data_IF_248908550801
#
_entry.id   IF_248908550801
#
_cell.length_a   1.000
_cell.length_b   1.000
_cell.length_c   1.000
_cell.angle_alpha   90.00
_cell.angle_beta   90.00
_cell.angle_gamma   90.00
#
_symmetry.space_group_name_H-M   'P 1'
#
loop_
_entity.id
_entity.type
_entity.pdbx_description
1 polymer ?
#
# COMPACT_ATOMS: atom_id res chain seq x y z
N UNK A 1 -25.80 38.66 -3.40
CA UNK A 1 -24.89 38.02 -4.58
C UNK A 1 -23.60 38.35 -4.37
N UNK A 2 -22.82 36.51 -3.93
CA UNK A 2 -22.34 36.22 -5.22
C UNK A 2 -20.60 36.81 -5.14
N UNK A 3 -19.94 36.19 -4.81
CA UNK A 3 -18.42 36.12 -5.46
C UNK A 3 -17.44 36.91 -5.72
N UNK A 4 -16.49 36.78 -5.46
CA UNK A 4 -15.08 36.21 -6.29
C UNK A 4 -14.11 36.34 -5.49
N UNK A 5 -13.57 34.91 -4.49
CA UNK A 5 -12.44 35.39 -4.23
C UNK A 5 -11.46 33.62 -4.49
N UNK A 6 -11.12 33.47 -5.20
CA UNK A 6 -10.21 32.09 -6.26
C UNK A 6 -9.74 32.87 -7.40
N UNK A 7 -8.00 32.75 -7.26
CA UNK A 7 -7.07 32.96 -8.17
C UNK A 7 -5.81 33.90 -7.80
N UNK A 8 -5.20 33.72 -6.92
CA UNK A 8 -3.94 34.11 -6.76
C UNK A 8 -2.97 33.16 -5.94
N UNK A 9 -2.87 32.12 -6.45
CA UNK A 9 -1.49 31.28 -6.37
C UNK A 9 -1.14 30.36 -6.97
N UNK A 10 -1.11 30.44 -8.23
CA UNK A 10 -0.49 29.30 -8.73
C UNK A 10 1.63 29.92 -8.72
N UNK A 11 1.97 29.33 -7.48
CA UNK A 11 2.99 29.28 -7.70
C UNK A 11 3.87 28.31 -8.73
N UNK A 12 4.22 28.86 -10.08
CA UNK A 12 5.47 28.84 -10.74
C UNK A 12 6.32 27.81 -10.35
N UNK A 13 5.87 26.05 -10.87
CA UNK A 13 6.95 25.31 -9.87
C UNK A 13 7.93 25.46 -11.43
N UNK A 14 9.40 25.99 -11.00
CA UNK A 14 10.50 25.98 -12.04
C UNK A 14 10.42 24.51 -12.64
N UNK A 15 9.98 24.51 -14.24
CA UNK A 15 10.86 23.42 -14.86
C UNK A 15 11.92 23.63 -15.01
N UNK A 16 12.63 22.24 -14.10
CA UNK A 16 14.20 22.52 -14.63
C UNK A 16 14.30 21.68 -16.20
N UNK A 17 14.93 21.61 -16.86
CA UNK A 17 14.97 21.46 -18.35
C UNK A 17 15.81 19.92 -18.49
N UNK A 18 14.32 19.22 -18.81
CA UNK A 18 14.94 17.42 -18.77
C UNK A 18 16.15 17.67 -19.72
N UNK A 19 16.66 16.60 -19.00
CA UNK A 19 18.20 16.18 -19.24
C UNK A 19 17.90 15.11 -20.84
N UNK A 20 18.53 15.08 -21.90
CA UNK A 20 18.36 13.69 -23.01
C UNK A 20 18.94 12.39 -21.94
N UNK A 21 18.12 11.69 -21.63
CA UNK A 21 19.02 10.29 -20.74
C UNK A 21 18.54 9.38 -22.17
N UNK A 22 19.98 8.54 -22.90
CA UNK A 22 19.58 7.70 -23.48
C UNK A 22 19.28 6.60 -23.09
N UNK A 23 18.42 5.77 -23.13
CA UNK A 23 18.43 4.15 -22.21
C UNK A 23 18.40 3.11 -23.60
N UNK A 24 19.12 2.16 -23.44
CA UNK A 24 18.71 1.05 -24.65
C UNK A 24 18.48 -0.41 -23.33
N UNK A 25 17.47 -0.89 -23.77
CA UNK A 25 17.23 -2.53 -23.56
C UNK A 25 17.45 -3.40 -24.69
N UNK A 26 17.79 -4.62 -23.98
CA UNK A 26 17.68 -5.25 -24.75
C UNK A 26 17.08 -6.76 -24.76
N UNK A 27 16.08 -6.84 -25.40
CA UNK A 27 15.20 -8.34 -24.82
C UNK A 27 15.83 -9.35 -25.76
N UNK A 28 15.47 -10.39 -25.08
CA UNK A 28 15.58 -11.67 -25.41
C UNK A 28 14.17 -12.37 -26.14
N UNK A 29 14.07 -12.25 -27.42
CA UNK A 29 12.78 -12.87 -28.10
C UNK A 29 11.50 -13.60 -27.20
N UNK A 30 11.99 -14.25 -25.99
CA UNK A 30 11.33 -15.46 -25.83
C UNK A 30 11.34 -14.95 -24.16
N UNK A 31 11.61 -14.36 -23.46
CA UNK A 31 11.55 -13.79 -21.78
C UNK A 31 11.63 -12.77 -21.40
N UNK A 32 11.41 -11.76 -22.39
CA UNK A 32 11.59 -9.81 -21.89
C UNK A 32 13.18 -9.62 -21.67
N UNK A 33 13.15 -8.20 -21.43
CA UNK A 33 14.21 -7.72 -21.23
C UNK A 33 15.45 -8.54 -20.31
N UNK A 34 16.63 -8.69 -20.65
CA UNK A 34 18.05 -9.67 -20.00
C UNK A 34 18.62 -8.24 -19.13
N UNK A 35 18.95 -6.85 -20.16
CA UNK A 35 19.95 -6.42 -20.06
C UNK A 35 19.33 -4.73 -20.22
N UNK A 36 19.49 -3.60 -19.30
CA UNK A 36 19.26 -2.24 -19.78
C UNK A 36 19.82 -1.32 -19.06
N UNK A 37 20.50 -0.21 -19.86
CA UNK A 37 21.16 0.49 -19.65
C UNK A 37 20.59 1.99 -19.43
N UNK A 38 20.83 2.77 -19.07
CA UNK A 38 20.73 4.30 -18.92
C UNK A 38 21.57 5.51 -18.67
N UNK A 39 21.93 6.12 -19.40
CA UNK A 39 22.50 7.18 -19.46
C UNK A 39 22.06 8.88 -19.38
N UNK A 40 22.25 9.38 -18.29
CA UNK A 40 21.86 10.97 -17.83
C UNK A 40 23.16 12.20 -17.45
N UNK A 41 23.00 12.95 -18.14
CA UNK A 41 24.05 13.66 -17.81
C UNK A 41 23.47 14.82 -17.51
N UNK A 42 24.10 15.34 -15.94
CA UNK A 42 23.33 16.54 -15.39
C UNK A 42 24.40 17.36 -15.33
N UNK A 43 23.88 18.79 -15.66
CA UNK A 43 24.93 19.84 -15.33
C UNK A 43 24.83 20.43 -13.77
N UNK A 44 25.97 20.43 -12.72
CA UNK A 44 25.89 20.54 -11.62
C UNK A 44 25.85 22.30 -11.21
N UNK A 45 25.23 22.57 -10.70
CA UNK A 45 24.91 23.89 -10.43
C UNK A 45 26.24 24.96 -9.38
N UNK A 46 27.15 23.84 -8.93
CA UNK A 46 28.32 24.39 -8.53
C UNK A 46 29.35 24.47 -8.71
N UNK A 47 29.65 23.53 -9.92
CA UNK A 47 31.29 23.29 -10.74
C UNK A 47 30.47 23.52 -12.00
N UNK A 48 31.64 24.31 -12.91
CA UNK A 48 31.53 23.71 -14.03
C UNK A 48 31.16 22.04 -14.60
N UNK A 49 31.30 21.21 -14.25
CA UNK A 49 31.34 20.14 -14.56
C UNK A 49 29.75 19.50 -14.70
N UNK A 50 29.88 18.42 -15.77
CA UNK A 50 28.90 17.90 -16.45
C UNK A 50 29.07 16.27 -15.25
N UNK A 51 28.06 15.81 -14.34
CA UNK A 51 27.88 14.48 -14.10
C UNK A 51 27.23 13.37 -14.60
N UNK A 52 27.75 12.52 -15.12
CA UNK A 52 27.46 11.05 -15.92
C UNK A 52 26.77 10.41 -14.70
N UNK A 53 25.13 10.09 -15.31
CA UNK A 53 24.66 9.33 -14.28
C UNK A 53 24.47 7.81 -15.19
N UNK A 54 25.21 7.09 -14.68
CA UNK A 54 25.00 5.61 -15.51
C UNK A 54 24.22 4.70 -14.94
N UNK A 55 22.84 4.02 -15.36
CA UNK A 55 22.16 2.73 -14.86
C UNK A 55 22.55 1.88 -15.23
N UNK A 56 22.28 0.78 -14.74
CA UNK A 56 22.61 -0.34 -15.26
C UNK A 56 21.69 -1.33 -15.01
N UNK A 57 20.58 -1.72 -15.04
CA UNK A 57 19.71 -3.28 -14.78
C UNK A 57 20.17 -4.51 -15.43
N UNK A 58 20.00 -5.57 -14.49
CA UNK A 58 20.11 -7.14 -15.14
C UNK A 58 19.25 -8.05 -14.62
N UNK A 59 17.79 -8.10 -15.30
CA UNK A 59 17.16 -9.24 -14.58
C UNK A 59 17.04 -10.73 -14.51
N UNK A 60 18.24 -12.03 -15.08
CA UNK A 60 18.21 -13.22 -14.99
C UNK A 60 19.96 -13.31 -14.50
N UNK A 61 19.92 -14.23 -14.20
CA UNK A 61 21.56 -15.14 -12.99
C UNK A 61 22.37 -14.02 -13.83
N UNK A 62 23.56 -14.08 -12.51
CA UNK A 62 24.75 -13.80 -12.72
C UNK A 62 25.52 -14.56 -13.51
N UNK A 63 25.69 -15.18 -14.52
CA UNK A 63 26.76 -15.48 -15.42
C UNK A 63 27.97 -14.95 -15.82
N UNK A 64 28.73 -15.44 -15.56
CA UNK A 64 30.68 -14.76 -16.42
C UNK A 64 29.97 -13.65 -17.17
N UNK A 65 30.27 -12.86 -17.59
CA UNK A 65 29.57 -11.80 -18.39
C UNK A 65 30.91 -9.84 -18.23
N UNK A 66 31.09 -9.34 -19.19
CA UNK A 66 31.42 -8.43 -19.39
C UNK A 66 31.04 -7.45 -20.17
N UNK A 67 30.94 -5.67 -19.95
CA UNK A 67 30.19 -5.09 -20.68
C UNK A 67 31.84 -3.97 -21.05
N UNK A 68 31.74 -3.09 -21.75
CA UNK A 68 32.68 -2.19 -21.85
C UNK A 68 31.84 -0.95 -22.54
N UNK A 69 32.03 0.49 -22.30
CA UNK A 69 31.34 1.29 -22.98
C UNK A 69 32.70 2.43 -22.76
N UNK A 70 32.84 2.71 -24.36
CA UNK A 70 34.16 3.40 -24.92
C UNK A 70 33.38 5.02 -24.89
N UNK A 71 34.13 6.38 -24.77
CA UNK A 71 33.65 7.68 -24.92
C UNK A 71 34.83 7.73 -25.77
N UNK A 72 34.14 7.66 -27.30
CA UNK A 72 35.10 8.30 -28.30
C UNK A 72 34.47 7.80 -29.79
N UNK A 73 34.72 8.18 -30.72
CA UNK A 73 34.60 8.18 -32.12
C UNK A 73 34.43 6.73 -32.39
N UNK A 74 35.79 6.13 -31.67
CA UNK A 74 36.21 4.51 -31.87
C UNK A 74 36.55 3.68 -30.60
N UNK A 75 36.59 2.64 -30.61
CA UNK A 75 36.73 1.95 -29.05
C UNK A 75 38.14 1.51 -29.15
N UNK A 76 38.98 1.52 -30.42
CA UNK A 76 40.70 1.83 -30.36
C UNK A 76 40.91 2.73 -29.42
N UNK A 77 42.00 2.99 -28.95
CA UNK A 77 42.53 4.19 -28.11
C UNK A 77 41.57 5.08 -27.09
N UNK A 78 40.44 4.90 -27.15
CA UNK A 78 39.45 5.70 -26.15
C UNK A 78 39.27 5.23 -24.79
N UNK A 79 39.07 5.77 -23.79
CA UNK A 79 38.75 5.86 -22.74
C UNK A 79 37.72 4.80 -22.16
N UNK A 80 38.05 3.57 -21.72
CA UNK A 80 36.97 2.64 -21.67
C UNK A 80 36.44 2.62 -20.19
N UNK A 81 34.98 2.86 -20.29
CA UNK A 81 34.53 2.10 -18.99
C UNK A 81 34.26 0.43 -18.88
N UNK A 82 34.84 -0.27 -18.22
CA UNK A 82 34.68 -1.71 -18.59
C UNK A 82 34.11 -2.20 -17.40
N UNK A 83 33.02 -3.04 -17.34
CA UNK A 83 32.25 -3.20 -15.80
C UNK A 83 32.47 -4.90 -16.21
N UNK A 84 32.52 -5.80 -15.03
CA UNK A 84 33.08 -7.07 -15.27
C UNK A 84 31.94 -7.45 -13.87
N UNK A 85 31.04 -8.86 -14.47
CA UNK A 85 30.21 -9.17 -13.25
C UNK A 85 31.36 -10.48 -12.98
N UNK A 86 31.50 -11.06 -11.65
CA UNK A 86 31.94 -12.31 -10.85
C UNK A 86 30.60 -12.50 -10.08
N UNK A 87 30.60 -13.90 -10.59
CA UNK A 87 29.81 -15.33 -9.66
C UNK A 87 29.61 -15.57 -8.33
N UNK A 88 30.77 -14.97 -8.01
CA UNK A 88 30.49 -15.12 -6.41
C UNK A 88 30.49 -14.17 -5.43
N UNK A 89 30.16 -12.52 -6.03
CA UNK A 89 29.84 -11.45 -5.18
C UNK A 89 28.87 -10.83 -5.66
N UNK A 90 28.51 -10.50 -6.56
CA UNK A 90 27.52 -9.68 -7.29
C UNK A 90 27.61 -8.41 -7.42
N UNK A 91 29.46 -7.97 -6.91
CA UNK A 91 29.84 -6.56 -7.34
C UNK A 91 29.82 -6.66 -8.71
N UNK A 92 29.88 -4.97 -9.11
CA UNK A 92 30.53 -4.69 -10.30
C UNK A 92 31.84 -3.76 -10.02
N UNK A 93 32.98 -3.97 -10.51
CA UNK A 93 33.73 -3.24 -10.32
C UNK A 93 34.91 -2.78 -11.70
N UNK A 94 35.06 -1.46 -11.94
CA UNK A 94 35.00 -0.42 -12.97
C UNK A 94 36.65 0.35 -12.49
N UNK A 95 37.36 -0.36 -13.32
CA UNK A 95 38.78 -0.07 -13.34
C UNK A 95 38.88 0.91 -14.50
N UNK A 96 38.87 2.41 -14.30
CA UNK A 96 39.08 3.37 -15.15
C UNK A 96 40.89 3.95 -15.50
N UNK A 97 41.51 3.15 -14.47
CA UNK A 97 43.21 3.40 -14.75
C UNK A 97 43.83 3.11 -15.93
N UNK A 98 43.11 1.64 -15.89
CA UNK A 98 44.03 0.62 -17.23
C UNK A 98 42.95 0.03 -18.60
N UNK A 99 41.65 0.66 -18.95
CA UNK A 99 40.59 0.53 -19.56
C UNK A 99 41.13 1.80 -20.93
N UNK A 100 41.75 1.03 -21.77
CA UNK A 100 42.10 1.87 -23.07
C UNK A 100 41.70 0.97 -23.88
N UNK A 101 41.32 1.29 -24.72
CA UNK A 101 40.38 0.45 -26.24
C UNK A 101 42.09 -0.57 -26.59
N UNK A 102 42.46 -1.46 -27.07
CA UNK A 102 43.06 -1.90 -27.83
C UNK A 102 42.79 -2.06 -29.26
N UNK A 103 43.95 -1.00 -29.81
CA UNK A 103 43.62 -0.92 -31.25
C UNK A 103 43.44 -2.60 -31.97
N UNK A 104 43.51 -3.86 -31.48
CA UNK A 104 44.20 -4.90 -32.53
C UNK A 104 43.15 -6.05 -31.77
N UNK A 105 42.33 -5.61 -31.29
CA UNK A 105 40.80 -6.37 -30.85
C UNK A 105 40.07 -5.92 -29.74
N UNK A 106 39.03 -5.22 -30.03
CA UNK A 106 37.56 -4.33 -28.92
C UNK A 106 36.56 -4.97 -28.36
N UNK A 107 37.05 -6.53 -28.97
CA UNK A 107 35.91 -7.59 -28.54
C UNK A 107 36.65 -8.48 -27.25
N UNK A 108 38.18 -8.38 -27.09
CA UNK A 108 38.77 -9.35 -26.32
C UNK A 108 38.11 -9.12 -25.17
N UNK A 109 38.06 -9.58 -24.05
CA UNK A 109 37.43 -9.87 -22.65
C UNK A 109 38.65 -9.18 -21.46
N UNK A 110 38.76 -8.22 -20.84
CA UNK A 110 39.59 -7.47 -20.18
C UNK A 110 40.30 -8.69 -18.97
N UNK A 111 41.40 -8.52 -19.17
CA UNK A 111 42.52 -9.66 -18.41
C UNK A 111 41.76 -9.94 -16.62
N UNK A 112 42.28 -10.81 -16.17
CA UNK A 112 41.50 -10.99 -15.06
C UNK A 112 42.12 -10.07 -13.98
N UNK A 113 41.13 -9.45 -13.43
CA UNK A 113 41.62 -8.19 -12.10
C UNK A 113 42.01 -8.12 -11.11
N UNK A 114 43.73 -8.05 -11.06
CA UNK A 114 44.44 -8.51 -9.26
C UNK A 114 43.67 -7.40 -8.61
N UNK A 115 42.60 -8.14 -7.51
CA UNK A 115 42.29 -6.99 -6.78
C UNK A 115 43.22 -5.92 -5.70
N UNK A 116 44.25 -6.02 -5.71
CA UNK A 116 45.60 -5.33 -5.03
C UNK A 116 45.86 -3.83 -5.75
N UNK A 117 45.66 -3.48 -7.12
CA UNK A 117 46.50 -2.45 -8.05
C UNK A 117 45.46 -1.15 -8.19
N UNK A 118 44.02 -1.13 -8.12
CA UNK A 118 43.07 -0.03 -8.77
C UNK A 118 42.66 0.57 -8.09
N UNK A 119 42.19 1.97 -7.85
CA UNK A 119 41.24 2.44 -7.30
C UNK A 119 39.82 2.33 -7.74
N UNK A 120 39.46 1.44 -7.01
CA UNK A 120 38.03 0.81 -7.27
C UNK A 120 36.69 1.63 -7.32
N UNK A 121 35.99 2.59 -8.12
CA UNK A 121 34.62 2.92 -7.77
C UNK A 121 33.60 1.85 -7.73
N UNK A 122 33.73 1.13 -6.36
CA UNK A 122 32.67 0.05 -6.52
C UNK A 122 30.95 0.89 -6.30
N UNK A 123 30.50 1.78 -6.87
CA UNK A 123 29.20 2.01 -6.71
C UNK A 123 28.62 0.88 -6.63
N UNK A 124 28.23 -0.06 -5.55
CA UNK A 124 26.95 -0.76 -4.74
C UNK A 124 26.18 0.31 -4.67
N UNK A 125 24.56 -0.09 -5.15
CA UNK A 125 23.80 0.64 -4.65
C UNK A 125 23.75 -0.31 -3.26
N UNK A 126 23.48 0.65 -2.42
CA UNK A 126 23.62 0.68 -0.93
C UNK A 126 22.35 -1.12 -0.05
N UNK A 127 21.89 -1.52 -1.25
CA UNK A 127 21.04 -2.60 -0.78
C UNK A 127 21.77 -3.61 -1.21
N UNK A 128 22.92 -4.26 -1.26
CA UNK A 128 23.88 -5.30 -1.75
C UNK A 128 24.68 -5.73 -0.96
N UNK A 129 24.64 -5.09 0.90
CA UNK A 129 25.87 -5.55 1.59
C UNK A 129 25.23 -6.75 2.42
N UNK A 130 24.02 -7.27 2.23
CA UNK A 130 23.68 -8.21 3.14
C UNK A 130 23.38 -9.05 2.81
N UNK A 131 23.80 -10.43 3.39
CA UNK A 131 23.80 -11.75 3.02
C UNK A 131 22.78 -12.51 1.88
N UNK A 132 22.87 -12.82 1.08
CA UNK A 132 21.53 -12.84 0.04
C UNK A 132 19.82 -13.78 0.62
N UNK A 133 20.71 -14.33 1.93
CA UNK A 133 19.42 -14.99 2.46
C UNK A 133 18.84 -13.96 3.54
N UNK A 134 19.65 -12.81 3.97
CA UNK A 134 18.63 -11.99 4.91
C UNK A 134 17.82 -10.71 3.79
N UNK A 135 18.51 -10.84 3.00
CA UNK A 135 17.53 -9.82 1.72
C UNK A 135 16.16 -10.45 1.55
N UNK A 136 16.30 -12.34 0.70
CA UNK A 136 15.34 -13.01 0.85
C UNK A 136 14.41 -12.84 1.81
N UNK A 137 14.33 -13.03 3.02
CA UNK A 137 13.53 -13.34 4.03
C UNK A 137 12.70 -11.59 4.51
N UNK A 138 13.74 -10.57 4.36
CA UNK A 138 13.19 -9.01 4.46
C UNK A 138 11.99 -9.08 2.80
N UNK A 139 12.67 -9.30 1.85
CA UNK A 139 11.18 -9.68 0.93
C UNK A 139 10.46 -10.00 1.34
N UNK A 140 10.21 -11.56 1.94
CA UNK A 140 9.14 -12.43 1.76
C UNK A 140 8.28 -11.83 2.75
N UNK A 141 9.35 -11.07 4.32
CA UNK A 141 8.40 -10.42 5.28
C UNK A 141 7.43 -9.45 4.81
N UNK A 142 7.89 -8.16 3.78
CA UNK A 142 7.34 -7.09 3.30
C UNK A 142 6.46 -7.49 2.55
N UNK A 143 6.50 -8.45 1.54
CA UNK A 143 5.09 -9.44 0.70
C UNK A 143 4.61 -9.79 2.06
N UNK A 144 4.49 -10.51 2.77
CA UNK A 144 3.69 -11.02 3.88
C UNK A 144 2.88 -9.72 4.97
N UNK A 145 3.60 -8.81 4.97
CA UNK A 145 2.94 -7.61 5.58
C UNK A 145 2.17 -6.86 4.41
N UNK A 146 2.59 -6.71 3.09
CA UNK A 146 1.16 -5.91 2.49
C UNK A 146 0.20 -6.77 2.32
N UNK A 147 0.23 -8.37 2.14
CA UNK A 147 -0.73 -9.06 1.86
C UNK A 147 -1.67 -9.24 2.53
N UNK A 148 -1.28 -9.47 3.90
CA UNK A 148 -2.08 -10.25 4.95
C UNK A 148 -2.79 -8.62 5.51
N UNK A 149 -2.46 -7.51 5.43
CA UNK A 149 -3.11 -5.88 5.89
C UNK A 149 -3.89 -5.35 4.80
N UNK A 150 -3.26 -5.74 3.52
CA UNK A 150 -4.11 -5.22 2.31
C UNK A 150 -5.81 -5.69 2.62
N UNK A 151 -4.92 -7.50 2.59
CA UNK A 151 -6.39 -8.64 2.65
C UNK A 151 -7.41 -7.77 3.86
N UNK A 152 -6.82 -7.72 4.82
CA UNK A 152 -7.64 -7.23 5.95
C UNK A 152 -8.37 -6.27 5.73
N UNK A 153 -8.00 -4.83 5.47
CA UNK A 153 -8.53 -3.93 5.03
C UNK A 153 -9.28 -3.73 3.98
N UNK A 154 -8.84 -4.10 3.10
CA UNK A 154 -9.81 -4.27 1.87
C UNK A 154 -11.22 -4.99 1.59
N UNK A 155 -11.34 -5.99 2.42
CA UNK A 155 -11.92 -7.51 2.41
C UNK A 155 -12.50 -7.82 3.40
N UNK A 156 -11.76 -8.13 4.51
CA UNK A 156 -11.96 -9.01 5.96
C UNK A 156 -12.69 -7.77 7.05
N UNK A 157 -12.36 -6.73 6.99
CA UNK A 157 -13.08 -5.66 8.11
C UNK A 157 -14.26 -5.26 7.47
N UNK A 158 -14.17 -4.89 6.14
CA UNK A 158 -15.44 -4.08 5.65
C UNK A 158 -16.49 -5.62 5.79
N UNK A 159 -16.13 -6.62 5.09
CA UNK A 159 -16.93 -7.74 5.18
C UNK A 159 -17.84 -8.16 6.46
N UNK A 160 -16.70 -8.15 7.47
CA UNK A 160 -17.05 -8.11 9.33
C UNK A 160 -18.03 -6.99 9.29
N UNK A 161 -18.11 -5.91 9.23
CA UNK A 161 -18.58 -4.70 9.21
C UNK A 161 -20.20 -4.72 8.40
N UNK A 162 -20.11 -5.40 7.43
CA UNK A 162 -21.78 -5.50 6.09
C UNK A 162 -22.53 -7.06 7.35
N UNK A 163 -21.94 -7.33 7.45
CA UNK A 163 -22.58 -8.97 8.06
C UNK A 163 -23.03 -8.50 9.32
N UNK A 164 -22.63 -7.66 10.35
CA UNK A 164 -23.27 -7.13 11.41
C UNK A 164 -24.47 -6.40 11.23
N UNK A 165 -24.54 -5.85 10.01
CA UNK A 165 -25.51 -5.13 9.39
C UNK A 165 -26.68 -5.38 8.86
N UNK A 166 -26.27 -6.92 8.24
CA UNK A 166 -27.39 -7.68 7.31
C UNK A 166 -27.92 -9.03 8.75
N UNK A 167 -27.60 -8.57 10.08
CA UNK A 167 -28.58 -9.16 10.70
C UNK A 167 -28.83 -10.28 10.16
N UNK A 168 -28.60 -10.99 9.60
CA UNK A 168 -28.70 -12.76 9.83
C UNK A 168 -28.36 -13.76 10.95
N UNK A 169 -29.14 -15.01 10.55
CA UNK A 169 -28.78 -15.80 12.12
C UNK A 169 -27.54 -16.01 12.73
N UNK A 170 -27.25 -15.87 14.17
CA UNK A 170 -26.12 -15.44 14.60
C UNK A 170 -24.93 -14.64 14.08
N UNK A 171 -25.20 -13.47 13.90
CA UNK A 171 -25.02 -12.07 13.26
C UNK A 171 -23.87 -12.16 14.26
N UNK A 172 -24.05 -11.67 15.37
CA UNK A 172 -23.47 -11.12 16.49
C UNK A 172 -21.93 -12.14 16.98
N UNK A 173 -22.32 -13.29 16.88
CA UNK A 173 -20.76 -14.25 17.39
C UNK A 173 -20.03 -14.23 15.82
N UNK A 174 -21.23 -14.30 14.77
CA UNK A 174 -19.97 -14.45 13.27
C UNK A 174 -19.38 -12.99 13.11
N UNK A 175 -19.83 -11.69 13.41
CA UNK A 175 -18.92 -10.53 13.63
C UNK A 175 -18.26 -10.49 14.45
N UNK A 176 -18.27 -11.07 15.64
CA UNK A 176 -17.53 -11.03 17.05
C UNK A 176 -16.04 -11.44 16.37
N UNK A 177 -16.45 -13.11 16.50
CA UNK A 177 -15.56 -13.68 15.56
C UNK A 177 -14.52 -13.78 14.42
N UNK A 178 -14.96 -13.09 13.53
CA UNK A 178 -14.43 -12.17 11.99
C UNK A 178 -13.44 -11.56 12.43
N UNK A 179 -14.15 -10.54 13.37
CA UNK A 179 -13.32 -9.12 14.00
C UNK A 179 -11.81 -9.64 14.39
N UNK A 180 -12.37 -11.13 14.92
CA UNK A 180 -10.64 -11.00 16.23
C UNK A 180 -9.95 -12.08 15.18
N UNK A 181 -10.50 -12.65 14.14
CA UNK A 181 -9.49 -13.26 13.45
C UNK A 181 -8.71 -12.60 12.37
N UNK A 182 -9.37 -11.48 12.11
CA UNK A 182 -8.89 -10.49 11.16
C UNK A 182 -7.52 -9.76 12.00
N UNK A 183 -8.18 -9.58 13.06
CA UNK A 183 -7.33 -8.53 14.04
C UNK A 183 -6.07 -9.36 14.63
N UNK A 184 -6.11 -10.58 14.56
CA UNK A 184 -4.81 -11.71 14.65
C UNK A 184 -4.36 -11.41 13.77
N UNK A 185 -4.91 -11.23 12.73
CA UNK A 185 -3.68 -11.55 11.18
C UNK A 185 -2.87 -10.33 11.14
N UNK A 186 -3.83 -8.98 11.28
CA UNK A 186 -3.01 -7.62 10.89
C UNK A 186 -2.06 -7.84 12.28
N UNK A 187 -1.89 -8.08 13.26
CA UNK A 187 -1.07 -7.57 14.02
C UNK A 187 0.38 -9.15 13.59
N UNK A 188 -0.02 -10.08 13.21
CA UNK A 188 0.80 -11.29 12.69
C UNK A 188 1.15 -9.94 11.43
N UNK A 189 1.00 -9.70 10.77
CA UNK A 189 1.12 -8.90 9.66
C UNK A 189 2.63 -7.83 9.73
N UNK A 190 1.91 -7.39 10.91
CA UNK A 190 3.05 -6.19 11.31
C UNK A 190 3.92 -6.33 12.11
N UNK A 191 4.04 -7.42 13.17
CA UNK A 191 5.14 -8.38 13.74
C UNK A 191 6.27 -9.01 12.63
N UNK A 192 5.87 -9.80 11.43
CA UNK A 192 6.35 -9.87 10.45
C UNK A 192 7.88 -8.55 10.10
N UNK A 193 7.04 -7.86 9.98
CA UNK A 193 7.62 -6.34 9.46
C UNK A 193 8.48 -5.81 10.85
N UNK A 194 7.99 -6.03 11.51
CA UNK A 194 8.95 -5.05 13.01
C UNK A 194 10.05 -5.82 12.82
N UNK A 195 10.18 -7.27 13.16
CA UNK A 195 11.15 -8.13 13.65
C UNK A 195 12.01 -8.47 12.14
N UNK A 196 11.09 -7.80 10.98
CA UNK A 196 12.67 -8.12 9.80
C UNK A 196 12.97 -6.56 9.91
N UNK A 197 13.24 -5.43 10.28
CA UNK A 197 13.97 -4.18 11.14
C UNK A 197 14.51 -4.23 11.54
N UNK A 198 16.15 -4.23 10.92
CA UNK A 198 16.98 -4.14 12.24
C UNK A 198 17.75 -3.22 13.29
N UNK A 199 17.82 -3.40 14.18
CA UNK A 199 18.01 -2.32 15.54
C UNK A 199 18.55 -1.14 15.35
N UNK A 200 19.27 -0.83 14.14
CA UNK A 200 20.42 0.20 13.80
C UNK A 200 19.91 1.13 13.23
N UNK A 201 18.99 1.27 12.40
CA UNK A 201 18.54 1.86 11.33
C UNK A 201 16.64 2.10 11.66
N UNK A 202 16.33 1.37 12.63
CA UNK A 202 14.53 1.29 12.90
C UNK A 202 14.15 2.26 13.01
N UNK A 203 14.67 3.55 13.62
CA UNK A 203 14.22 5.21 14.13
C UNK A 203 14.03 5.83 13.11
N UNK A 204 14.65 5.90 12.07
CA UNK A 204 14.69 6.82 10.70
C UNK A 204 13.52 5.97 9.29
N UNK A 205 13.50 4.82 9.09
CA UNK A 205 12.67 4.10 8.87
C UNK A 205 11.48 3.88 8.95
N UNK A 206 10.85 3.95 10.37
CA UNK A 206 9.65 3.97 10.93
C UNK A 206 9.20 5.58 10.96
N UNK A 207 9.63 6.53 10.67
CA UNK A 207 9.15 8.02 10.57
C UNK A 207 8.37 8.10 9.05
N UNK A 208 8.30 7.32 8.36
CA UNK A 208 7.36 7.64 7.36
C UNK A 208 6.05 7.85 7.19
N UNK A 209 5.46 8.41 6.60
CA UNK A 209 3.71 8.43 6.84
C UNK A 209 3.05 7.35 6.75
N UNK A 210 3.45 6.22 6.16
CA UNK A 210 3.30 4.58 6.13
C UNK A 210 3.07 4.46 7.34
N UNK A 211 3.89 4.19 7.86
CA UNK A 211 4.67 3.40 9.15
C UNK A 211 3.72 4.20 10.48
N UNK A 212 3.81 5.60 10.71
CA UNK A 212 3.15 6.60 11.84
C UNK A 212 1.15 6.09 11.53
N UNK A 213 0.84 6.28 10.34
CA UNK A 213 -0.32 6.05 10.62
C UNK A 213 -0.47 4.34 10.54
N UNK A 214 0.77 3.30 10.29
CA UNK A 214 0.06 1.92 10.37
C UNK A 214 0.09 1.81 11.93
N UNK A 215 1.26 2.40 12.96
CA UNK A 215 1.14 2.76 14.23
C UNK A 215 -0.03 2.98 14.98
N UNK A 216 -0.63 4.11 14.68
CA UNK A 216 -1.70 4.75 15.19
C UNK A 216 -2.79 3.24 14.60
N UNK A 217 -2.81 2.44 13.02
CA UNK A 217 -3.91 2.09 13.20
C UNK A 217 -4.29 1.03 14.21
N UNK A 218 -2.96 0.21 14.63
CA UNK A 218 -2.57 -0.76 15.40
C UNK A 218 -2.98 -0.44 16.51
N UNK A 219 -2.67 0.51 17.30
CA UNK A 219 -3.27 1.03 18.45
C UNK A 219 -4.63 1.05 18.28
N UNK A 220 -5.49 1.60 17.30
CA UNK A 220 -6.88 1.48 16.82
C UNK A 220 -7.59 0.52 16.84
N UNK A 221 -6.99 -0.92 16.88
CA UNK A 221 -7.65 -1.37 16.45
C UNK A 221 -7.24 -2.45 18.35
N UNK A 222 -6.48 -2.01 19.37
CA UNK A 222 -7.16 -2.91 20.36
C UNK A 222 -7.88 -1.75 20.99
N UNK A 223 -7.98 -0.10 20.55
CA UNK A 223 -9.25 0.78 21.28
C UNK A 223 -10.71 0.57 20.89
N UNK A 224 -10.51 -0.52 19.15
CA UNK A 224 -11.89 -1.14 18.99
C UNK A 224 -12.42 -2.33 19.53
N UNK A 225 -11.41 -3.10 19.95
CA UNK A 225 -11.80 -3.82 20.72
C UNK A 225 -12.36 -3.73 21.48
N UNK A 226 -11.64 -3.45 22.58
CA UNK A 226 -12.24 -3.07 24.31
C UNK A 226 -13.67 -1.56 23.74
N UNK A 227 -13.71 -0.75 22.83
CA UNK A 227 -14.73 -0.12 22.41
C UNK A 227 -16.15 -1.23 22.20
N UNK A 228 -15.22 -2.36 21.72
CA UNK A 228 -17.07 -3.39 21.19
C UNK A 228 -17.26 -4.32 22.29
N UNK A 229 -16.33 -4.48 23.17
CA UNK A 229 -16.64 -5.03 24.42
C UNK A 229 -17.52 -4.20 25.63
N UNK A 230 -16.93 -2.98 25.47
CA UNK A 230 -17.98 -1.91 26.42
C UNK A 230 -19.05 -2.04 25.86
N UNK A 231 -19.45 -1.60 24.28
CA UNK A 231 -20.27 -1.57 23.32
C UNK A 231 -21.59 -2.64 23.84
N UNK A 232 -21.05 -4.03 23.70
CA UNK A 232 -21.47 -5.16 24.27
C UNK A 232 -22.43 -5.38 25.54
N UNK A 233 -21.16 -5.10 26.42
CA UNK A 233 -21.73 -5.10 28.00
C UNK A 233 -23.18 -4.14 28.54
N UNK A 234 -22.91 -2.60 27.70
CA UNK A 234 -24.27 -1.99 27.47
C UNK A 234 -25.05 -2.14 27.08
N UNK A 235 -25.18 -2.99 25.81
CA UNK A 235 -26.51 -3.52 24.68
C UNK A 235 -26.80 -4.49 25.26
N UNK A 236 -26.34 -5.39 26.42
CA UNK A 236 -26.93 -6.33 27.13
C UNK A 236 -26.95 -6.60 28.30
N UNK A 237 -27.20 -5.06 29.12
CA UNK A 237 -27.80 -4.61 30.00
C UNK A 237 -28.60 -3.52 29.50
N UNK A 238 -29.59 -3.82 28.33
CA UNK A 238 -30.86 -2.95 27.60
C UNK A 238 -30.46 -1.82 27.37
N UNK A 239 -29.41 -1.20 27.53
CA UNK A 239 -29.09 0.14 27.41
C UNK A 239 -28.53 0.37 26.15
N UNK A 240 -29.48 0.90 25.04
CA UNK A 240 -29.18 1.47 23.41
C UNK A 240 -28.33 2.88 23.16
N UNK A 241 -28.15 3.34 22.34
CA UNK A 241 -27.62 4.57 21.70
C UNK A 241 -26.48 5.59 22.85
N UNK A 242 -25.62 3.95 23.75
CA UNK A 242 -24.95 4.73 24.21
C UNK A 242 -23.67 5.43 23.80
N UNK A 243 -22.55 6.39 24.58
CA UNK A 243 -21.41 6.55 24.39
C UNK A 243 -20.16 5.33 23.53
N UNK A 244 -20.74 4.74 24.22
CA UNK A 244 -19.42 3.08 23.89
C UNK A 244 -20.18 2.75 22.45
N UNK A 245 -21.36 2.88 22.21
CA UNK A 245 -21.71 2.61 20.37
C UNK A 245 -21.63 3.53 19.89
N UNK A 246 -21.45 4.93 20.25
CA UNK A 246 -20.77 5.94 18.98
C UNK A 246 -19.63 6.06 18.68
N UNK A 247 -18.33 5.71 20.06
CA UNK A 247 -17.55 5.86 20.06
C UNK A 247 -16.79 4.37 18.53
N UNK A 248 -17.84 3.48 19.41
CA UNK A 248 -17.31 1.85 18.35
C UNK A 248 -17.46 2.19 17.33
N UNK A 249 -18.66 2.64 16.76
CA UNK A 249 -19.10 3.17 15.50
C UNK A 249 -18.14 3.80 14.62
N UNK A 250 -17.83 4.59 15.39
CA UNK A 250 -17.39 5.92 14.68
C UNK A 250 -15.28 5.39 14.58
N UNK A 251 -14.93 5.00 15.33
CA UNK A 251 -13.13 4.76 15.97
C UNK A 251 -13.48 3.66 14.77
N UNK A 252 -14.40 2.60 14.53
CA UNK A 252 -14.40 1.53 12.95
C UNK A 252 -14.43 2.64 12.20
N UNK A 253 -15.15 3.69 11.75
CA UNK A 253 -15.25 3.92 10.27
C UNK A 253 -13.86 4.87 10.04
N UNK A 254 -13.49 5.64 11.06
CA UNK A 254 -12.12 6.17 11.06
C UNK A 254 -10.61 4.71 9.95
N UNK A 255 -10.84 4.01 11.43
CA UNK A 255 -10.28 2.88 11.34
C UNK A 255 -9.96 2.50 9.40
N UNK A 256 -11.03 2.04 9.50
CA UNK A 256 -10.90 1.27 8.05
C UNK A 256 -10.89 2.47 6.67
N UNK A 257 -11.50 3.80 7.15
CA UNK A 257 -10.64 4.81 5.73
C UNK A 257 -9.33 5.14 5.82
N UNK A 258 -8.39 5.54 7.22
CA UNK A 258 -7.00 5.35 7.27
C UNK A 258 -6.48 3.77 6.42
N UNK A 259 -6.87 3.06 7.61
CA UNK A 259 -6.58 1.56 6.76
C UNK A 259 -6.62 1.60 5.50
N UNK A 260 -7.47 1.51 5.00
CA UNK A 260 -7.54 1.76 3.03
C UNK A 260 -6.90 2.49 2.97
N UNK A 261 -6.72 3.48 3.12
CA UNK A 261 -5.66 4.98 2.85
C UNK A 261 -4.16 4.39 2.75
N UNK A 262 -3.58 3.87 4.06
CA UNK A 262 -2.36 3.65 4.53
C UNK A 262 -1.97 2.49 3.57
N UNK A 263 -3.11 1.14 3.14
CA UNK A 263 -2.52 0.67 1.99
C UNK A 263 -1.99 1.14 0.77
N UNK A 264 -2.74 1.97 0.37
CA UNK A 264 -2.28 2.66 -0.99
C UNK A 264 -0.97 3.61 -0.69
N UNK A 265 -0.12 3.96 0.44
CA UNK A 265 0.89 4.29 1.01
C UNK A 265 1.43 3.20 0.53
N UNK A 266 1.57 1.81 1.42
CA UNK A 266 2.00 0.95 1.23
C UNK A 266 2.82 0.34 -0.15
N UNK A 267 1.67 0.51 -1.12
CA UNK A 267 1.92 -0.08 -2.28
C UNK A 267 2.87 0.91 -3.03
N UNK A 268 2.74 2.12 -2.77
CA UNK A 268 3.34 3.53 -3.53
C UNK A 268 5.09 3.43 -2.67
N UNK A 269 5.11 2.97 -1.68
CA UNK A 269 6.46 2.76 -1.43
C UNK A 269 7.29 1.15 -1.55
N UNK A 270 6.36 0.39 -1.76
CA UNK A 270 6.66 -1.38 -2.96
C UNK A 270 6.81 -0.67 -4.50
N UNK A 271 7.05 0.51 -4.69
CA UNK A 271 7.36 1.04 -6.30
C UNK A 271 6.19 0.21 -6.91
N UNK A 272 4.81 -0.21 -6.54
CA UNK A 272 4.30 -0.50 -7.91
C UNK A 272 3.45 0.38 -8.66
N UNK A 273 3.48 0.01 -9.74
CA UNK A 273 2.86 0.62 -11.65
C UNK A 273 2.01 1.71 -10.97
N UNK A 274 2.00 2.81 -11.59
CA UNK A 274 0.43 3.42 -10.96
C UNK A 274 -0.92 3.17 -11.42
N UNK A 275 -1.08 2.30 -12.50
CA UNK A 275 -2.18 1.54 -12.60
C UNK A 275 -2.17 0.93 -11.79
N UNK A 276 -1.64 0.26 -10.70
CA UNK A 276 -2.28 -0.29 -9.98
C UNK A 276 -2.71 0.61 -8.72
N UNK A 277 -1.61 1.14 -8.09
CA UNK A 277 -2.23 2.50 -7.22
C UNK A 277 -3.77 3.13 -7.36
N UNK A 278 -3.80 4.02 -8.57
CA UNK A 278 -5.06 3.68 -9.04
C UNK A 278 -6.57 2.84 -9.25
N UNK A 279 -6.19 1.69 -9.54
CA UNK A 279 -7.19 0.69 -9.82
C UNK A 279 -7.54 0.42 -8.62
N UNK A 280 -6.55 0.44 -7.12
CA UNK A 280 -6.46 0.57 -5.48
C UNK A 280 -7.56 1.53 -5.21
N UNK A 281 -7.29 2.90 -5.51
CA UNK A 281 -8.06 3.63 -5.11
C UNK A 281 -9.19 4.16 -5.34
N UNK A 282 -9.84 3.12 -6.11
CA UNK A 282 -10.90 3.84 -6.76
C UNK A 282 -12.09 2.28 -6.12
N UNK A 283 -11.10 1.41 -5.73
CA UNK A 283 -11.74 0.21 -5.15
C UNK A 283 -12.24 0.88 -3.66
N UNK A 284 -10.67 1.39 -2.99
CA UNK A 284 -11.22 1.62 -1.65
C UNK A 284 -12.38 3.00 -1.64
N UNK A 285 -12.44 4.36 -2.72
CA UNK A 285 -13.43 4.91 -2.86
C UNK A 285 -14.70 4.16 -2.65
N UNK A 286 -14.77 3.27 -3.58
CA UNK A 286 -16.35 2.91 -3.54
C UNK A 286 -17.04 1.92 -2.03
N UNK A 287 -15.85 1.20 -1.52
CA UNK A 287 -15.86 0.52 -0.22
C UNK A 287 -15.79 1.66 0.60
N UNK A 288 -15.33 2.77 0.77
CA UNK A 288 -15.48 3.85 2.07
C UNK A 288 -16.80 4.67 1.69
N UNK A 289 -17.59 4.72 0.51
CA UNK A 289 -18.68 5.13 0.05
C UNK A 289 -19.79 3.99 0.72
N UNK A 290 -19.62 2.95 0.43
CA UNK A 290 -20.40 1.83 0.87
C UNK A 290 -20.82 1.41 2.46
N UNK A 291 -19.44 1.59 3.31
CA UNK A 291 -19.42 1.46 4.55
C UNK A 291 -19.44 2.39 5.18
N UNK A 292 -19.50 4.08 5.08
CA UNK A 292 -19.84 5.41 5.32
C UNK A 292 -20.98 5.59 5.12
N UNK A 293 -21.93 6.03 4.43
CA UNK A 293 -22.79 6.57 3.79
C UNK A 293 -23.86 5.68 3.62
N UNK A 294 -23.71 4.53 2.98
CA UNK A 294 -25.03 3.46 2.36
C UNK A 294 -25.80 3.14 3.70
N UNK A 295 -24.41 2.32 4.76
CA UNK A 295 -25.27 1.10 5.48
C UNK A 295 -25.67 2.27 6.41
N UNK A 296 -25.74 3.44 7.00
CA UNK A 296 -26.41 4.00 8.20
C UNK A 296 -27.68 4.50 7.64
N UNK A 297 -27.60 4.70 6.46
CA UNK A 297 -28.83 5.34 5.81
C UNK A 297 -29.85 4.20 5.34
N UNK A 298 -29.46 3.42 5.05
CA UNK A 298 -30.51 1.79 4.84
C UNK A 298 -30.93 1.36 6.14
N UNK A 299 -30.53 1.24 7.36
CA UNK A 299 -30.69 1.51 8.80
C UNK A 299 -31.71 2.32 9.26
N UNK A 300 -31.26 3.47 8.94
CA UNK A 300 -32.58 4.12 9.14
C UNK A 300 -34.53 4.58 8.64
N UNK A 301 -33.57 4.19 7.53
CA UNK A 301 -34.79 3.79 6.56
C UNK A 301 -35.95 2.71 7.20
N UNK A 302 -34.85 1.31 7.14
CA UNK A 302 -35.66 0.30 7.60
C UNK A 302 -36.18 0.36 9.19
N UNK A 303 -35.67 1.13 9.59
CA UNK A 303 -36.24 1.77 11.11
C UNK A 303 -37.80 2.45 11.11
N UNK A 304 -37.39 3.29 10.32
CA UNK A 304 -38.49 4.13 10.21
C UNK A 304 -39.95 3.47 9.72
N UNK A 305 -39.66 2.31 8.53
CA UNK A 305 -40.64 1.96 7.73
C UNK A 305 -41.71 0.81 9.00
N UNK A 306 -40.39 0.15 9.50
CA UNK A 306 -40.73 -0.79 10.61
C UNK A 306 -41.97 -0.14 11.81
N UNK A 307 -41.78 1.15 11.89
CA UNK A 307 -42.69 2.25 13.02
C UNK A 307 -43.94 3.09 12.20
N UNK A 308 -43.53 2.42 10.79
CA UNK A 308 -45.24 3.34 10.32
C UNK A 308 -45.74 2.19 9.93
N UNK A 309 -45.40 0.92 9.68
CA UNK A 309 -45.98 -0.40 9.69
C UNK A 309 -46.86 -0.61 11.17
N UNK A 310 -45.60 -0.30 12.01
CA UNK A 310 -46.47 -0.54 13.41
C UNK A 310 -47.99 0.15 14.11
N UNK A 311 -47.82 1.78 13.50
CA UNK A 311 -48.58 2.51 14.01
C UNK A 311 -49.74 2.77 12.53
N UNK A 312 -49.49 2.13 11.48
CA UNK A 312 -51.04 1.61 10.53
C UNK A 312 -51.75 0.59 11.28
N UNK A 313 -51.22 -0.46 11.84
CA UNK A 313 -51.37 -1.77 12.03
C UNK A 313 -52.59 -1.48 13.65
N UNK A 314 -52.05 -0.48 14.74
CA UNK A 314 -52.45 -0.17 16.01
C UNK A 314 -53.87 1.03 15.60
N UNK A 315 -53.43 1.73 14.80
CA UNK A 315 -55.33 2.16 14.10
C UNK A 315 -56.10 1.66 13.07
N UNK A 316 -55.59 0.56 12.89
CA UNK A 316 -56.80 -0.37 11.98
C UNK A 316 -57.15 -1.38 12.92
N UNK A 317 -56.74 -1.93 13.92
CA UNK A 317 -57.13 -2.61 14.99
C UNK A 317 -57.72 -1.99 16.16
N UNK A 318 -57.53 -0.31 16.58
CA UNK A 318 -58.78 0.75 17.85
C UNK A 318 -59.97 1.01 16.18
N UNK A 319 -59.80 0.81 14.95
CA UNK A 319 -61.14 1.16 14.35
C UNK A 319 -62.20 0.31 13.94
N UNK A 320 -61.41 -0.92 13.98
CA UNK A 320 -62.01 -2.19 13.97
C UNK A 320 -63.15 -2.87 15.77
N UNK A 321 -61.97 -2.38 16.60
CA UNK A 321 -62.66 -2.38 17.56
C UNK A 321 -63.55 -1.57 17.83
N UNK A 322 -63.82 -0.43 17.33
CA UNK A 322 -64.80 0.65 17.78
C UNK A 322 -65.90 0.20 16.85
N UNK A 323 -66.22 -0.47 16.02
CA UNK A 323 -66.59 -1.01 14.50
C UNK A 323 -68.03 -2.09 15.16
N UNK A 324 -66.78 -3.15 16.05
CA UNK A 324 -67.47 -3.98 16.19
C UNK A 324 -68.80 -3.47 17.99
N UNK A 325 -68.48 -2.35 18.50
CA UNK A 325 -69.15 -1.92 19.92
C UNK A 325 -69.85 -1.09 19.26
N UNK A 326 -70.33 -0.70 17.99
CA UNK A 326 -71.85 -0.07 17.44
C UNK A 326 -72.57 -1.39 16.74
N UNK A 327 -72.54 -2.46 16.54
CA UNK A 327 -73.53 -3.31 16.38
C UNK A 327 -74.43 -3.32 17.70
N UNK A 328 -75.96 -3.60 17.16
CA UNK A 328 -76.72 -3.40 18.01
C UNK A 328 -77.27 -4.65 18.16
N UNK A 329 -77.43 -4.90 19.55
CA UNK A 329 -77.65 -6.32 19.90
C UNK A 329 -78.95 -6.70 19.55
N UNK A 330 -79.01 -7.87 18.61
CA UNK A 330 -80.22 -8.27 18.09
C UNK A 330 -81.07 -8.84 19.79
N UNK A 331 -81.76 -8.15 20.19
CA UNK A 331 -82.86 -8.97 21.18
C UNK A 331 -83.77 -9.51 20.30
N UNK A 332 -83.92 -11.15 19.97
CA UNK A 332 -84.65 -12.18 20.16
C UNK A 332 -84.35 -13.13 20.28
N UNK A 333 -84.96 -13.62 21.35
CA UNK A 333 -85.00 -15.87 21.10
C UNK A 333 -86.09 -15.77 22.71
N UNK A 334 -87.11 -15.60 23.05
CA UNK A 334 -88.31 -16.28 23.59
C UNK A 334 -88.97 -17.56 22.85
#
# INVERSE_FOLDING_TARGET
MKTTLRRLLFGLLASTPATPVVQYCADDISQGPQFCVSIASFQSGSAHGVDLYLTIEMMDKPGEGWMAVGIGETMAESLMFVVVTDETEGFFYANMTEAMGNPSNAAAAPPPLDAGKGSYAASSSSLLNEPAQEQRSRLVSVGWHGSLLGTAFMILYPAGAVIARLRLIHWFWVHVVWQVLTSLACIVGVLLQVTSLSHNSMWQRMLNTHTVIGALLTLSIFVQLFLGYWHHVQFSLGRRNTKATRLHVWNGRFMLAAGMSNTGLGLTYAHHSAKVIYAWGILAMFEVIISVLVLPSIAKCSSAQTAEISVSQSKGASDEAATHLLEPIDEDSA
#
